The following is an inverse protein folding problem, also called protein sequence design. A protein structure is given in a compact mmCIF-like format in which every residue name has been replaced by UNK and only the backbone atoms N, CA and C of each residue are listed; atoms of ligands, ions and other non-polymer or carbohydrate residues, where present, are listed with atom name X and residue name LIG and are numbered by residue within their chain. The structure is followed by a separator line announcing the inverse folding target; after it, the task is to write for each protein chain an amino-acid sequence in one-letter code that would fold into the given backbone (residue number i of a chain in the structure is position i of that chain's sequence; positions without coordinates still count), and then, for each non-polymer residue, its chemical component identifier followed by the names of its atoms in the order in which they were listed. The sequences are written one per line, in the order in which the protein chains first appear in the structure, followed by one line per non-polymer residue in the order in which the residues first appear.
data_IF_647847703692
#
_entry.id   IF_647847703692
#
_cell.length_a   1.000
_cell.length_b   1.000
_cell.length_c   1.000
_cell.angle_alpha   90.00
_cell.angle_beta   90.00
_cell.angle_gamma   90.00
#
_symmetry.space_group_name_H-M   'P 1'
#
loop_
_entity.id
_entity.type
_entity.pdbx_description
1 polymer ?
#
# COMPACT_ATOMS: atom_id res chain seq x y z
N UNK A 1 10.71 -5.19 -14.13
CA UNK A 1 11.07 -3.44 -13.47
C UNK A 1 10.46 -3.89 -12.08
N UNK A 2 10.95 -3.27 -10.83
CA UNK A 2 10.27 -2.77 -9.83
C UNK A 2 9.34 -1.21 -10.21
N UNK A 3 8.49 -1.77 -10.02
CA UNK A 3 7.55 -0.36 -10.39
C UNK A 3 6.86 0.04 -8.81
N UNK A 4 7.75 1.35 -8.79
CA UNK A 4 7.00 2.48 -7.55
C UNK A 4 5.57 3.21 -7.73
N UNK A 5 4.81 2.54 -7.08
CA UNK A 5 3.56 3.20 -6.66
C UNK A 5 3.56 3.93 -5.63
N UNK A 6 2.97 5.28 -6.08
CA UNK A 6 2.27 6.31 -5.19
C UNK A 6 0.24 6.04 -4.51
N UNK A 7 0.80 6.21 -2.63
CA UNK A 7 -1.04 5.83 -2.72
C UNK A 7 -1.06 7.22 -1.55
N UNK A 8 -2.33 7.89 -2.08
CA UNK A 8 -2.92 8.55 -0.79
C UNK A 8 -4.17 8.46 0.05
N UNK A 9 -4.09 8.51 1.39
CA UNK A 9 -4.99 7.63 1.99
C UNK A 9 -5.70 8.78 3.07
N UNK A 10 -6.58 8.62 3.39
CA UNK A 10 -7.65 9.52 4.83
C UNK A 10 -7.69 8.01 5.98
N UNK A 11 -7.40 8.39 6.79
CA UNK A 11 -7.41 7.58 7.91
C UNK A 11 -8.23 7.97 8.50
N UNK A 12 -8.81 7.18 9.95
CA UNK A 12 -8.90 7.89 11.20
C UNK A 12 -8.13 8.31 12.24
N UNK A 13 -7.63 9.29 12.87
CA UNK A 13 -6.60 9.87 13.88
C UNK A 13 -7.04 8.54 14.71
N UNK A 14 -6.30 7.84 15.31
CA UNK A 14 -5.42 7.00 16.39
C UNK A 14 -5.46 7.88 17.91
N UNK A 15 -6.55 7.51 18.78
CA UNK A 15 -5.92 8.19 20.19
C UNK A 15 -4.09 7.83 20.95
N UNK A 16 -3.47 7.58 20.50
CA UNK A 16 -1.84 7.48 20.74
C UNK A 16 -1.38 7.30 19.21
N UNK A 17 -0.05 7.63 19.36
CA UNK A 17 1.02 7.63 18.39
C UNK A 17 1.15 5.96 17.88
N UNK A 18 1.34 5.30 18.37
CA UNK A 18 1.56 3.87 18.23
C UNK A 18 0.14 3.56 17.53
N UNK A 19 -0.72 3.53 17.86
CA UNK A 19 -2.72 3.29 17.20
C UNK A 19 -2.30 4.01 15.74
N UNK A 20 -1.73 5.48 15.56
CA UNK A 20 -1.92 6.10 14.34
C UNK A 20 -1.03 4.82 13.40
N UNK A 21 0.08 5.20 14.17
CA UNK A 21 1.45 4.27 13.24
C UNK A 21 0.94 2.72 12.82
N UNK A 22 -0.14 1.93 13.92
CA UNK A 22 -0.14 0.33 13.66
C UNK A 22 -1.48 0.84 11.96
N UNK A 23 -2.07 2.02 12.19
CA UNK A 23 -3.46 2.24 11.34
C UNK A 23 -2.68 2.20 10.31
N UNK A 24 -2.07 3.15 9.87
CA UNK A 24 -1.00 3.54 8.62
C UNK A 24 -0.57 2.51 8.41
N UNK A 25 -0.10 1.41 8.86
CA UNK A 25 0.64 0.55 8.39
C UNK A 25 -0.23 -0.34 7.85
N UNK A 26 -1.21 -1.09 8.49
CA UNK A 26 -2.15 -2.26 8.57
C UNK A 26 -3.31 -1.39 7.05
N UNK A 27 -3.32 -0.18 6.84
CA UNK A 27 -3.89 0.38 5.99
C UNK A 27 -2.86 0.38 4.34
N UNK A 28 -1.70 0.58 4.25
CA UNK A 28 -0.71 0.33 2.91
C UNK A 28 -0.30 -1.00 2.93
N UNK A 29 0.14 -1.83 3.97
CA UNK A 29 0.44 -3.44 3.55
C UNK A 29 0.09 -4.40 2.71
N UNK A 30 -1.87 -4.30 2.79
CA UNK A 30 -2.36 -5.09 1.76
C UNK A 30 -2.11 -4.60 0.35
N UNK A 31 -1.58 -2.91 0.34
CA UNK A 31 -1.18 -3.05 -1.18
C UNK A 31 0.24 -3.16 -2.06
N UNK A 32 0.84 -3.49 -0.75
CA UNK A 32 2.51 -3.54 -1.50
C UNK A 32 3.33 -3.31 0.31
N UNK A 33 4.58 -4.12 -0.39
CA UNK A 33 6.06 -3.24 0.32
C UNK A 33 5.55 -1.57 0.61
N UNK A 34 5.75 -1.55 1.65
CA UNK A 34 5.96 -0.06 1.94
C UNK A 34 7.58 0.59 1.84
N UNK A 35 7.71 1.52 1.41
CA UNK A 35 9.00 1.89 1.07
C UNK A 35 9.36 3.08 1.62
N UNK A 36 8.31 4.26 1.64
CA UNK A 36 8.03 5.48 2.64
C UNK A 36 6.52 6.06 2.74
N UNK A 37 6.58 6.34 4.44
CA UNK A 37 4.93 7.02 4.14
C UNK A 37 5.41 8.20 4.98
N UNK A 38 4.24 9.23 4.63
CA UNK A 38 4.19 10.42 5.82
C UNK A 38 3.11 10.96 5.88
N UNK A 39 2.61 11.14 6.95
CA UNK A 39 1.73 12.10 7.23
C UNK A 39 1.32 13.42 7.18
N UNK A 40 0.45 14.13 6.13
CA UNK A 40 0.82 15.33 5.29
C UNK A 40 -0.43 16.14 6.00
N UNK A 41 -1.39 15.53 6.28
CA UNK A 41 -2.51 16.53 7.39
C UNK A 41 -3.10 15.68 8.52
N UNK A 42 -3.61 16.58 9.04
CA UNK A 42 -4.78 15.81 9.83
C UNK A 42 -5.70 17.06 10.33
N UNK A 43 -6.54 16.13 10.43
CA UNK A 43 -8.07 16.94 10.71
C UNK A 43 -8.85 16.99 12.15
N UNK A 44 -8.72 17.53 13.20
CA UNK A 44 -8.91 17.46 14.48
C UNK A 44 -10.26 17.40 14.61
N UNK A 45 -11.27 18.02 13.76
CA UNK A 45 -12.93 18.12 13.70
C UNK A 45 -13.18 16.76 13.21
N UNK A 46 -12.30 15.99 12.31
CA UNK A 46 -12.80 14.51 11.59
C UNK A 46 -12.58 13.67 12.08
N UNK A 47 -11.60 14.00 13.25
CA UNK A 47 -10.56 13.03 14.10
C UNK A 47 -9.88 12.04 12.50
N UNK A 48 -9.48 12.75 11.29
CA UNK A 48 -8.98 12.28 10.54
C UNK A 48 -7.66 12.50 10.01
N UNK A 49 -6.66 11.70 9.35
CA UNK A 49 -5.26 12.27 8.71
C UNK A 49 -5.42 11.57 7.70
N UNK A 50 -4.37 12.65 6.89
CA UNK A 50 -3.97 12.12 5.27
C UNK A 50 -2.76 11.90 5.11
N UNK A 51 -2.46 10.49 5.07
CA UNK A 51 -1.22 9.67 4.14
C UNK A 51 -0.73 9.86 3.00
N UNK A 52 0.53 9.87 2.75
CA UNK A 52 0.99 9.62 1.50
C UNK A 52 2.33 8.60 1.69
N UNK A 53 2.03 7.46 0.49
CA UNK A 53 2.85 6.52 0.68
C UNK A 53 3.20 6.06 -0.76
N UNK A 54 4.76 5.76 -0.37
CA UNK A 54 5.12 5.19 -1.68
C UNK A 54 5.70 3.60 -1.54
N UNK A 55 4.92 2.66 -2.38
CA UNK A 55 5.33 1.21 -2.26
C UNK A 55 5.72 0.25 -3.82
N UNK A 56 6.13 -0.95 -3.07
CA UNK A 56 6.18 -1.39 -4.03
C UNK A 56 4.89 -2.32 -4.19
N UNK A 57 4.64 -2.58 -5.42
CA UNK A 57 3.09 -3.11 -5.09
C UNK A 57 3.49 -5.02 -4.95
N UNK A 58 2.57 -5.57 -4.41
CA UNK A 58 3.20 -6.83 -4.96
C UNK A 58 2.25 -7.30 -6.09
N UNK A 59 3.89 -7.69 -6.54
CA UNK A 59 3.55 -8.54 -7.62
C UNK A 59 2.10 -8.98 -8.40
N UNK A 60 1.04 -9.12 -9.39
CA UNK A 60 0.48 -9.60 -9.60
C UNK A 60 1.35 -11.54 -9.71
N UNK A 61 0.67 -12.40 -9.09
CA UNK A 61 0.91 -14.01 -9.17
C UNK A 61 1.17 -13.93 -11.08
N UNK A 62 2.74 -13.61 -11.32
CA UNK A 62 2.76 -14.10 -13.18
C UNK A 62 2.42 -15.49 -13.09
N UNK A 63 1.49 -15.24 -14.05
CA UNK A 63 0.75 -16.14 -14.42
C UNK A 63 1.45 -16.55 -15.62
N UNK A 64 2.51 -17.57 -15.61
CA UNK A 64 3.71 -17.30 -16.82
C UNK A 64 2.54 -17.79 -17.84
N UNK A 65 1.94 -17.51 -18.83
CA UNK A 65 1.75 -18.84 -20.40
C UNK A 65 2.67 -19.28 -20.80
N UNK A 66 3.98 -19.67 -19.67
CA UNK A 66 4.39 -20.68 -20.42
C UNK A 66 4.08 -22.55 -19.59
N UNK A 67 3.12 -22.85 -20.42
CA UNK A 67 2.40 -24.14 -20.78
C UNK A 67 1.44 -24.27 -21.78
N UNK A 68 1.82 -23.38 -22.97
CA UNK A 68 1.37 -24.36 -24.28
C UNK A 68 2.47 -24.10 -25.40
N UNK A 69 3.01 -25.55 -25.00
CA UNK A 69 3.96 -25.41 -26.23
C UNK A 69 4.45 -27.09 -25.60
N UNK A 70 3.85 -27.99 -26.48
CA UNK A 70 3.34 -29.13 -27.05
C UNK A 70 3.32 -29.12 -28.24
N UNK A 71 4.00 -29.31 -29.64
CA UNK A 71 3.80 -29.61 -31.03
C UNK A 71 2.81 -30.75 -31.62
N UNK A 72 2.24 -30.38 -32.98
CA UNK A 72 1.17 -31.68 -33.31
C UNK A 72 2.14 -32.33 -33.70
N UNK A 73 2.38 -33.35 -33.74
CA UNK A 73 1.81 -34.74 -35.00
C UNK A 73 0.77 -35.53 -34.64
#
# INVERSE_FOLDING_TARGET
MVETRYLSLTLPLGSTAAAVLATVEQAIAPQGEILRWAITAVDPSRQTLAVEAVITPALPPTDSPDSALTPVP
#
